data_IF_593508198513
#
_entry.id   IF_593508198513
#
_cell.length_a   1.000
_cell.length_b   1.000
_cell.length_c   1.000
_cell.angle_alpha   90.00
_cell.angle_beta   90.00
_cell.angle_gamma   90.00
#
_symmetry.space_group_name_H-M   'P 1'
#
loop_
_entity.id
_entity.type
_entity.pdbx_description
1 polymer ?
#
# COMPACT_ATOMS: atom_id res chain seq x y z
N UNK A 1 5.93 62.62 -30.49
CA UNK A 1 5.33 61.72 -29.56
C UNK A 1 4.74 60.07 -30.58
N UNK A 2 5.35 59.16 -29.72
CA UNK A 2 5.19 58.19 -30.57
C UNK A 2 4.63 57.35 -29.25
N UNK A 3 3.34 56.81 -30.13
CA UNK A 3 2.82 55.64 -28.85
C UNK A 3 3.46 54.42 -29.42
N UNK A 4 3.55 53.30 -28.62
CA UNK A 4 4.54 52.30 -28.91
C UNK A 4 3.28 50.97 -27.77
N UNK A 5 2.93 50.43 -29.35
CA UNK A 5 1.66 49.28 -28.86
C UNK A 5 1.87 48.62 -28.60
N UNK A 6 2.34 48.12 -27.15
CA UNK A 6 2.65 46.73 -27.10
C UNK A 6 2.08 45.70 -26.92
N UNK A 7 1.80 44.49 -28.24
CA UNK A 7 1.28 43.69 -28.02
C UNK A 7 1.39 41.96 -27.23
N UNK A 8 1.34 41.89 -26.25
CA UNK A 8 1.63 40.39 -25.63
C UNK A 8 1.28 39.62 -25.75
N UNK A 9 2.63 38.90 -26.08
CA UNK A 9 2.55 37.65 -26.76
C UNK A 9 2.11 36.43 -25.85
N UNK A 10 1.43 35.69 -25.68
CA UNK A 10 0.82 34.38 -24.65
C UNK A 10 1.83 33.32 -24.96
N UNK A 11 2.29 32.32 -24.47
CA UNK A 11 3.32 31.61 -24.77
C UNK A 11 2.20 30.14 -24.66
N UNK A 12 2.58 29.68 -26.14
CA UNK A 12 1.76 28.43 -26.21
C UNK A 12 2.17 27.03 -25.51
N UNK A 13 1.40 26.85 -25.06
CA UNK A 13 1.51 25.76 -23.67
C UNK A 13 1.50 24.25 -24.86
N UNK A 14 2.39 23.29 -25.13
CA UNK A 14 2.80 22.50 -25.64
C UNK A 14 1.71 21.25 -24.95
N UNK A 15 0.48 20.79 -25.81
CA UNK A 15 0.22 19.59 -25.32
C UNK A 15 1.49 18.39 -25.35
N UNK A 16 1.25 18.11 -24.17
CA UNK A 16 2.29 16.60 -24.19
C UNK A 16 1.28 15.73 -24.20
N UNK A 17 1.41 14.70 -25.33
CA UNK A 17 0.48 13.55 -25.87
C UNK A 17 0.53 12.62 -24.76
N UNK A 18 -1.54 12.37 -23.98
CA UNK A 18 -1.53 11.48 -23.04
C UNK A 18 -0.76 9.96 -23.18
N UNK A 19 -0.05 9.81 -23.02
CA UNK A 19 0.20 8.40 -23.24
C UNK A 19 -1.13 7.44 -22.59
N UNK A 20 -1.35 6.39 -24.00
CA UNK A 20 -2.76 5.53 -23.11
C UNK A 20 -2.46 4.80 -21.71
N UNK A 21 -3.19 5.21 -20.56
CA UNK A 21 -3.58 3.95 -20.14
C UNK A 21 -3.42 2.52 -20.36
N UNK A 22 -2.49 1.86 -19.77
CA UNK A 22 -3.10 0.63 -19.97
C UNK A 22 -4.30 0.07 -18.61
N UNK A 23 -4.97 -0.70 -19.02
CA UNK A 23 -5.70 -1.58 -18.52
C UNK A 23 -5.55 -1.26 -17.03
N UNK A 24 -6.69 -0.03 -16.30
CA UNK A 24 -6.26 0.02 -15.06
C UNK A 24 -6.85 -1.23 -14.29
N UNK A 25 -6.33 -1.81 -13.20
CA UNK A 25 -7.08 -2.52 -12.26
C UNK A 25 -7.57 -1.11 -11.23
N UNK A 26 -8.74 -0.94 -11.51
CA UNK A 26 -9.45 0.23 -11.24
C UNK A 26 -9.83 -0.24 -9.64
N UNK A 27 -9.66 0.12 -8.40
CA UNK A 27 -9.42 -0.38 -6.98
C UNK A 27 -10.76 0.62 -7.26
N UNK A 28 -12.34 -0.10 -6.56
CA UNK A 28 -13.11 0.17 -5.98
C UNK A 28 -13.00 -0.04 -4.87
N UNK A 29 -12.99 1.63 -4.05
CA UNK A 29 -12.83 1.76 -2.15
C UNK A 29 -15.13 1.27 -2.19
N UNK A 30 -15.04 0.44 -1.25
CA UNK A 30 -16.71 0.64 -1.13
C UNK A 30 -17.29 0.57 0.36
N UNK A 31 -18.07 0.70 0.64
CA UNK A 31 -19.22 0.87 1.72
C UNK A 31 -19.40 -0.06 2.85
N UNK A 32 -18.74 -1.25 2.99
CA UNK A 32 -18.96 -2.39 4.21
C UNK A 32 -18.45 -2.81 5.02
N UNK A 33 -16.89 -2.85 5.42
CA UNK A 33 -15.83 -3.12 6.26
C UNK A 33 -14.65 -1.86 6.56
N UNK A 34 -14.69 -1.15 8.00
CA UNK A 34 -13.55 -0.28 8.20
C UNK A 34 -12.03 -0.97 8.63
N UNK A 35 -11.52 -0.62 9.16
CA UNK A 35 -10.00 -0.38 9.58
C UNK A 35 -10.30 0.15 11.32
N UNK A 36 -9.64 -0.87 11.99
CA UNK A 36 -10.55 -0.78 13.56
C UNK A 36 -8.91 -0.38 14.37
N UNK A 37 -9.39 0.06 15.63
CA UNK A 37 -8.25 0.08 16.31
C UNK A 37 -7.37 -0.92 16.91
N UNK A 38 -7.85 -2.23 16.67
CA UNK A 38 -6.87 -3.36 16.70
C UNK A 38 -5.91 -3.13 15.40
N UNK A 39 -6.35 -3.05 14.10
CA UNK A 39 -5.26 -2.53 12.96
C UNK A 39 -3.81 -1.41 13.53
N UNK A 40 -4.47 -0.69 14.65
CA UNK A 40 -4.09 0.74 14.65
C UNK A 40 -2.83 0.08 15.97
N UNK A 41 -3.55 -0.56 16.88
CA UNK A 41 -2.56 -1.16 17.64
C UNK A 41 -1.48 -2.16 17.52
N UNK A 42 -1.90 -3.11 16.45
CA UNK A 42 -0.93 -4.17 15.70
C UNK A 42 0.01 -3.54 15.51
N UNK A 43 -0.39 -2.04 14.17
CA UNK A 43 0.99 -1.43 13.62
C UNK A 43 2.07 -0.41 14.67
N UNK A 44 1.31 -0.28 16.05
CA UNK A 44 2.20 0.46 16.76
C UNK A 44 3.18 -0.60 16.95
N UNK A 45 2.25 -1.80 17.63
CA UNK A 45 3.53 -2.73 18.41
C UNK A 45 4.58 -3.42 16.84
N UNK A 46 3.94 -3.65 16.14
CA UNK A 46 5.34 -3.70 15.23
C UNK A 46 6.03 -2.69 15.00
N UNK A 47 5.98 -1.20 14.84
CA UNK A 47 6.53 0.00 15.13
C UNK A 47 7.72 0.10 16.27
N UNK A 48 7.08 -0.96 17.62
CA UNK A 48 7.76 -0.54 19.27
C UNK A 48 9.27 -1.90 18.77
N UNK A 49 8.73 -3.04 18.00
CA UNK A 49 9.65 -4.32 17.76
C UNK A 49 10.56 -3.37 16.79
N UNK A 50 10.00 -2.97 15.58
CA UNK A 50 10.81 -1.98 14.46
C UNK A 50 12.38 -1.35 15.56
N UNK A 51 11.35 -0.45 16.51
CA UNK A 51 12.57 0.56 16.92
C UNK A 51 13.60 -0.39 17.76
N UNK A 52 12.98 -1.58 18.07
CA UNK A 52 14.42 -2.27 19.38
C UNK A 52 14.77 -3.01 18.12
N UNK A 53 14.94 -3.59 17.10
CA UNK A 53 15.73 -3.99 16.12
C UNK A 53 16.47 -3.38 15.46
N UNK A 54 15.89 -1.92 15.40
CA UNK A 54 16.58 -0.61 15.10
C UNK A 54 17.95 -0.46 16.27
N UNK A 55 17.75 0.03 17.57
CA UNK A 55 18.73 -0.33 18.39
C UNK A 55 19.71 -1.07 18.53
N UNK A 56 19.11 -2.59 18.08
CA UNK A 56 20.43 -3.77 18.62
C UNK A 56 21.25 -3.46 16.81
N UNK A 57 20.63 -3.63 16.22
CA UNK A 57 21.39 -3.21 14.35
C UNK A 57 22.33 -1.81 14.88
N UNK A 58 21.90 -0.90 15.08
CA UNK A 58 22.89 -0.04 15.22
C UNK A 58 23.92 0.18 16.20
N UNK A 59 23.88 -0.53 17.36
CA UNK A 59 24.77 -1.16 18.74
C UNK A 59 25.70 -2.14 17.96
N UNK A 60 25.33 -3.07 17.12
CA UNK A 60 26.14 -4.38 16.85
C UNK A 60 25.80 -5.05 17.70
N UNK A 61 24.65 -4.86 18.29
CA UNK A 61 24.00 -6.32 19.24
C UNK A 61 22.79 -6.88 18.37
N UNK A 62 22.07 -6.64 17.32
CA UNK A 62 21.57 -7.94 16.74
C UNK A 62 22.23 -8.90 16.42
N UNK A 63 21.75 -9.96 17.15
CA UNK A 63 21.98 -11.39 17.38
C UNK A 63 21.07 -12.78 17.06
N UNK A 64 20.29 -12.52 15.33
CA UNK A 64 19.08 -12.93 15.06
C UNK A 64 19.20 -14.54 16.02
N UNK A 65 20.57 -15.20 15.99
CA UNK A 65 20.51 -16.92 16.67
C UNK A 65 20.01 -17.19 18.30
N UNK A 66 19.58 -15.50 18.73
CA UNK A 66 19.50 -15.66 19.87
C UNK A 66 18.27 -15.28 20.53
N UNK A 67 17.13 -14.72 19.31
CA UNK A 67 16.34 -14.34 19.62
C UNK A 67 15.10 -15.19 20.25
N UNK A 68 14.29 -14.60 21.13
CA UNK A 68 13.09 -15.50 21.62
C UNK A 68 12.33 -15.66 20.34
N UNK A 69 11.30 -16.76 20.58
CA UNK A 69 10.09 -16.91 19.55
C UNK A 69 9.50 -15.84 19.07
N UNK A 70 9.36 -15.20 19.95
CA UNK A 70 7.89 -13.72 19.54
C UNK A 70 9.21 -12.43 18.51
N UNK A 71 10.70 -12.36 19.08
CA UNK A 71 11.47 -11.42 18.62
C UNK A 71 11.85 -12.20 16.51
N UNK A 72 11.99 -13.46 16.73
CA UNK A 72 12.29 -14.17 15.66
C UNK A 72 10.80 -13.96 14.86
N UNK A 73 9.29 -14.25 15.33
CA UNK A 73 8.50 -13.96 14.39
C UNK A 73 8.44 -12.35 13.98
N UNK A 74 8.59 -11.34 15.04
CA UNK A 74 8.32 -9.78 14.46
C UNK A 74 9.36 -9.70 13.79
N UNK A 75 10.47 -9.87 13.53
CA UNK A 75 11.74 -9.72 13.08
C UNK A 75 11.84 -10.25 11.59
N UNK A 76 11.18 -11.42 11.64
CA UNK A 76 11.00 -12.17 10.12
C UNK A 76 9.86 -10.92 9.13
N UNK A 77 8.57 -11.02 10.48
CA UNK A 77 7.11 -10.59 9.88
C UNK A 77 7.73 -9.09 9.02
N UNK A 78 8.28 -8.00 9.86
CA UNK A 78 9.14 -7.38 9.50
C UNK A 78 9.84 -6.96 8.31
N UNK A 79 10.68 -7.94 8.39
CA UNK A 79 11.71 -7.89 7.03
C UNK A 79 10.99 -8.57 5.66
N UNK A 80 9.70 -9.33 5.62
CA UNK A 80 9.07 -9.87 5.07
C UNK A 80 7.77 -8.71 4.37
N UNK A 81 7.01 -8.18 5.36
CA UNK A 81 6.22 -7.10 5.03
C UNK A 81 6.63 -6.13 3.87
N UNK A 82 5.91 -5.99 3.08
CA UNK A 82 6.10 -5.10 2.17
C UNK A 82 5.32 -4.00 1.77
N UNK A 83 3.54 -4.25 2.87
CA UNK A 83 2.79 -3.65 2.77
C UNK A 83 2.73 -2.46 3.70
N UNK A 84 3.37 -2.41 5.05
CA UNK A 84 3.26 -1.68 6.29
C UNK A 84 4.61 -0.78 6.29
N UNK A 85 5.88 -1.72 6.03
CA UNK A 85 6.38 -1.81 7.37
C UNK A 85 7.38 -0.26 6.30
N UNK A 86 7.11 0.09 5.15
CA UNK A 86 7.51 2.18 4.22
C UNK A 86 7.15 2.72 5.62
N UNK A 87 6.14 2.69 6.49
CA UNK A 87 6.22 3.79 7.15
C UNK A 87 6.88 3.93 8.38
N UNK A 88 8.05 2.38 8.77
CA UNK A 88 7.46 2.12 10.23
C UNK A 88 8.54 3.71 10.77
N UNK A 89 9.86 3.97 9.77
CA UNK A 89 10.57 5.08 10.13
C UNK A 89 9.96 6.65 10.08
N UNK A 90 8.27 6.83 9.85
CA UNK A 90 7.72 7.59 9.29
C UNK A 90 7.27 8.83 10.90
N UNK A 91 7.87 10.11 10.74
CA UNK A 91 7.55 10.48 11.81
C UNK A 91 6.01 10.78 12.30
N UNK A 92 5.23 10.87 13.33
CA UNK A 92 4.16 11.29 13.92
C UNK A 92 2.84 10.22 13.10
N UNK A 93 3.41 9.03 12.81
CA UNK A 93 2.57 7.67 11.77
C UNK A 93 1.54 7.42 12.56
N UNK A 94 1.90 7.54 13.80
CA UNK A 94 0.45 6.61 14.77
C UNK A 94 -0.11 7.19 15.08
N UNK A 95 -0.56 8.57 14.65
CA UNK A 95 -1.52 9.18 14.85
C UNK A 95 -1.95 9.90 13.50
N UNK A 96 -1.37 9.28 12.66
CA UNK A 96 -2.47 9.20 11.53
C UNK A 96 -3.82 8.54 11.64
N UNK A 97 -4.89 8.95 10.14
CA UNK A 97 -6.20 8.25 10.43
C UNK A 97 -5.62 6.49 9.86
N UNK A 98 -6.51 5.61 9.92
CA UNK A 98 -5.79 4.39 9.45
C UNK A 98 -6.77 4.25 7.92
N UNK A 99 -5.96 3.50 7.00
CA UNK A 99 -6.44 3.50 5.77
C UNK A 99 -5.99 2.11 5.09
N UNK A 100 -7.33 1.57 4.23
CA UNK A 100 -7.18 0.72 3.75
C UNK A 100 -5.67 0.38 3.13
N UNK A 101 -4.91 -0.55 2.73
CA UNK A 101 -3.78 -0.43 2.22
C UNK A 101 -4.12 -1.81 1.08
N UNK A 102 -2.86 -1.98 0.12
CA UNK A 102 -3.43 -2.93 -1.21
C UNK A 102 -1.98 -2.67 -2.01
N UNK A 103 -1.27 -3.49 -2.25
CA UNK A 103 0.68 -2.81 -3.14
C UNK A 103 0.40 -4.30 -3.79
N UNK A 104 -1.08 -5.04 -4.66
CA UNK A 104 -0.66 -5.81 -6.04
C UNK A 104 0.19 -7.47 -5.56
N UNK A 105 0.96 -7.18 -4.68
CA UNK A 105 1.89 -8.33 -4.29
C UNK A 105 0.88 -9.03 -2.99
N UNK A 106 -0.05 -9.94 -3.58
CA UNK A 106 -0.56 -10.61 -2.30
C UNK A 106 -0.67 -10.46 -1.45
N UNK A 107 -1.70 -9.70 -0.91
CA UNK A 107 -1.70 -9.18 0.71
C UNK A 107 -2.67 -10.52 1.22
N UNK A 108 -2.16 -11.83 1.25
CA UNK A 108 -2.71 -12.46 1.76
C UNK A 108 -1.80 -14.24 1.58
N UNK A 109 -0.97 -14.19 2.52
CA UNK A 109 -0.83 -15.89 2.66
C UNK A 109 -0.36 -15.82 4.25
N UNK A 110 0.47 -14.61 4.87
CA UNK A 110 0.85 -14.84 6.39
C UNK A 110 0.79 -13.63 7.13
N UNK A 111 -0.62 -12.67 7.42
CA UNK A 111 -1.23 -12.08 8.23
C UNK A 111 -0.54 -10.39 8.68
N UNK A 112 0.03 -10.22 7.07
CA UNK A 112 -0.30 -8.60 7.15
C UNK A 112 -1.18 -7.90 7.21
N UNK A 113 -1.64 -7.08 8.15
CA UNK A 113 -2.80 -6.05 7.94
C UNK A 113 -2.99 -5.43 6.86
N UNK A 114 -4.65 -5.31 6.24
CA UNK A 114 -5.01 -4.89 5.32
C UNK A 114 -5.34 -2.64 5.33
N UNK A 115 -4.96 -2.73 6.98
CA UNK A 115 -5.05 -1.39 7.31
C UNK A 115 -3.70 -0.38 7.62
N UNK A 116 -3.32 0.48 7.34
CA UNK A 116 -1.81 1.23 7.86
C UNK A 116 -2.31 2.68 7.78
N UNK A 117 -1.57 3.34 8.78
CA UNK A 117 -1.92 4.60 8.57
C UNK A 117 -1.68 5.47 7.69
N UNK A 118 -2.07 6.46 7.02
CA UNK A 118 -1.98 7.59 6.30
C UNK A 118 -2.71 8.47 6.30
N UNK A 119 -2.09 9.63 5.98
CA UNK A 119 -2.26 11.10 5.80
C UNK A 119 -2.70 11.85 4.62
N UNK A 120 -4.35 11.47 4.55
CA UNK A 120 -4.75 11.61 3.45
C UNK A 120 -5.02 13.35 3.09
N UNK A 121 -4.86 13.94 2.03
CA UNK A 121 -4.23 14.86 1.65
C UNK A 121 -6.46 15.97 1.29
N UNK A 122 -6.56 16.95 2.44
CA UNK A 122 -8.01 17.26 2.14
C UNK A 122 -9.06 16.07 2.11
N UNK A 123 -9.60 15.98 1.38
CA UNK A 123 -10.75 15.12 0.99
C UNK A 123 -10.81 13.84 0.28
N UNK A 124 -9.65 13.14 0.09
CA UNK A 124 -9.52 12.75 -1.40
C UNK A 124 -9.89 10.97 -0.25
N UNK A 125 -10.45 10.53 -0.81
CA UNK A 125 -10.85 9.08 -0.88
C UNK A 125 -9.78 7.75 -1.46
N UNK A 126 -9.15 8.32 -1.59
CA UNK A 126 -8.00 7.59 -2.58
C UNK A 126 -6.92 8.17 -3.00
N UNK A 127 -5.85 7.48 -2.70
CA UNK A 127 -4.35 8.23 -3.24
C UNK A 127 -3.43 6.94 -2.95
N UNK A 128 -2.26 6.47 -3.83
CA UNK A 128 -1.26 6.28 -3.83
C UNK A 128 0.15 6.36 -3.94
N UNK A 129 0.65 5.64 -2.86
CA UNK A 129 2.65 6.02 -3.29
C UNK A 129 3.20 5.19 -4.62
N UNK A 130 4.12 6.02 -5.50
CA UNK A 130 4.87 5.64 -6.53
C UNK A 130 5.42 4.31 -5.93
N UNK A 131 6.03 3.58 -7.08
CA UNK A 131 6.86 2.43 -6.84
C UNK A 131 8.41 2.92 -6.24
N UNK A 132 8.97 3.77 -6.76
CA UNK A 132 10.10 3.83 -6.41
C UNK A 132 10.33 4.74 -5.01
N UNK A 133 9.40 5.54 -5.17
CA UNK A 133 9.26 6.08 -3.69
C UNK A 133 9.12 4.89 -2.13
N UNK A 134 7.93 4.16 -2.74
CA UNK A 134 7.72 3.18 -1.77
C UNK A 134 8.68 1.66 -1.59
N UNK A 135 9.30 1.31 -2.69
CA UNK A 135 10.57 0.26 -2.90
C UNK A 135 11.88 1.22 -1.87
N UNK A 136 11.96 2.56 -2.14
CA UNK A 136 12.78 3.28 -1.26
C UNK A 136 12.74 3.15 0.13
N UNK A 137 11.35 3.50 0.51
CA UNK A 137 10.67 3.26 1.87
C UNK A 137 11.26 2.11 2.66
N UNK A 138 10.42 0.92 1.90
CA UNK A 138 10.80 -0.09 2.44
C UNK A 138 12.13 -0.67 2.64
N UNK A 139 12.55 -0.44 1.36
CA UNK A 139 14.29 -0.89 1.41
C UNK A 139 14.94 -0.27 2.34
N UNK A 140 14.64 1.17 2.72
CA UNK A 140 15.48 1.78 3.55
C UNK A 140 15.13 1.10 5.22
N UNK A 141 14.01 0.88 5.40
CA UNK A 141 13.84 0.25 6.58
C UNK A 141 14.27 -1.24 7.07
N UNK A 142 14.22 -1.72 5.71
CA UNK A 142 14.72 -3.38 6.34
C UNK A 142 16.47 -3.27 6.33
N UNK A 143 17.12 -2.31 5.80
CA UNK A 143 18.54 -2.03 5.87
C UNK A 143 18.62 -1.35 7.83
N UNK A 144 17.68 -0.61 8.18
CA UNK A 144 17.77 0.34 9.21
C UNK A 144 17.76 -1.04 10.35
N UNK A 145 16.76 -2.38 10.15
CA UNK A 145 16.87 -3.52 11.29
C UNK A 145 17.63 -5.07 10.77
N UNK A 146 18.55 -4.51 9.44
CA UNK A 146 19.55 -5.57 9.81
C UNK A 146 19.07 -6.69 8.67
N UNK A 147 18.00 -6.47 7.97
CA UNK A 147 17.34 -7.90 7.22
C UNK A 147 18.54 -8.32 6.36
N UNK A 148 18.32 -9.75 6.05
CA UNK A 148 19.35 -10.14 4.66
C UNK A 148 19.28 -9.70 3.38
N UNK A 149 20.44 -9.84 2.89
CA UNK A 149 20.17 -8.82 1.47
C UNK A 149 19.53 -9.08 0.21
N UNK A 150 18.91 -10.45 0.45
CA UNK A 150 17.57 -11.36 -0.24
C UNK A 150 16.64 -10.37 -0.07
N UNK A 151 16.52 -10.45 1.49
CA UNK A 151 14.79 -9.70 1.94
C UNK A 151 14.85 -8.02 1.40
N UNK A 152 16.27 -7.34 1.25
CA UNK A 152 16.35 -5.89 1.28
C UNK A 152 16.16 -5.75 -0.32
N UNK A 153 16.72 -7.09 -1.09
CA UNK A 153 16.72 -6.45 -2.80
C UNK A 153 15.46 -7.57 -3.15
N UNK A 154 14.36 -8.55 -2.69
CA UNK A 154 13.11 -8.79 -2.77
C UNK A 154 11.86 -7.40 -2.95
N UNK A 155 12.02 -6.22 -2.54
CA UNK A 155 11.60 -5.20 -2.62
C UNK A 155 11.42 -4.80 -4.53
N UNK A 156 12.54 -5.29 -5.13
CA UNK A 156 12.16 -4.79 -6.59
C UNK A 156 10.81 -5.55 -7.10
N UNK A 157 10.26 -6.40 -6.21
CA UNK A 157 8.87 -6.99 -6.97
C UNK A 157 7.60 -6.10 -6.60
N UNK A 158 7.63 -5.25 -5.54
CA UNK A 158 6.80 -4.77 -4.71
C UNK A 158 6.11 -4.00 -6.01
N UNK A 159 5.01 -3.41 -6.08
CA UNK A 159 3.81 -2.71 -7.19
C UNK A 159 3.90 -1.00 -6.34
N UNK A 160 3.03 -0.85 -6.60
CA UNK A 160 2.41 0.46 -6.23
C UNK A 160 1.60 0.26 -4.88
N UNK A 161 1.51 1.20 -4.03
CA UNK A 161 0.70 1.21 -2.66
C UNK A 161 0.00 2.06 -2.65
N UNK A 162 -1.39 1.52 -2.49
CA UNK A 162 -2.63 2.38 -2.76
C UNK A 162 -3.86 2.45 -1.51
N UNK A 163 -4.29 3.20 -1.20
CA UNK A 163 -4.68 3.55 0.19
C UNK A 163 -6.03 3.88 -0.20
N UNK A 164 -7.36 3.43 0.79
CA UNK A 164 -8.82 3.51 0.82
C UNK A 164 -8.87 4.07 2.18
N UNK A 165 -9.48 5.80 2.27
CA UNK A 165 -10.03 5.95 3.09
C UNK A 165 -11.08 5.26 3.94
N UNK A 166 -11.59 4.64 3.23
CA UNK A 166 -13.35 4.22 3.38
C UNK A 166 -12.79 2.50 4.06
N UNK A 167 -12.65 1.86 3.00
CA UNK A 167 -12.95 0.17 3.24
C UNK A 167 -11.77 -0.58 3.03
N UNK A 168 -11.72 -1.71 3.07
CA UNK A 168 -10.67 -2.87 2.72
C UNK A 168 -11.91 -3.65 1.97
N UNK A 169 -11.29 -4.81 1.24
CA UNK A 169 -11.66 -6.06 0.80
C UNK A 169 -10.88 -6.92 0.45
N UNK A 170 -11.11 -8.06 0.74
CA UNK A 170 -10.23 -9.69 0.65
C UNK A 170 -10.17 -9.72 -0.80
N UNK A 171 -11.03 -9.33 -2.12
CA UNK A 171 -10.76 -9.86 -3.05
C UNK A 171 -10.64 -9.25 -4.15
N UNK A 172 -9.37 -9.29 -4.80
CA UNK A 172 -8.86 -8.63 -6.00
C UNK A 172 -9.99 -8.07 -6.58
N UNK A 173 -10.49 -6.69 -6.53
CA UNK A 173 -11.39 -5.95 -7.59
C UNK A 173 -12.48 -6.57 -8.13
N UNK A 174 -13.63 -6.54 -7.33
CA UNK A 174 -14.72 -6.84 -8.58
C UNK A 174 -15.36 -7.58 -8.87
N UNK A 175 -14.80 -9.13 -8.68
CA UNK A 175 -15.69 -10.05 -9.41
C UNK A 175 -16.63 -10.93 -8.44
N UNK A 176 -16.98 -11.05 -7.24
CA UNK A 176 -17.67 -12.08 -6.64
C UNK A 176 -19.35 -11.33 -6.99
N UNK A 177 -19.79 -9.71 -6.67
CA UNK A 177 -21.08 -9.51 -7.44
C UNK A 177 -21.34 -10.12 -9.07
N UNK A 178 -20.29 -9.49 -10.07
CA UNK A 178 -20.33 -10.08 -11.01
C UNK A 178 -20.40 -11.58 -11.58
N UNK A 179 -19.61 -12.42 -10.99
CA UNK A 179 -20.10 -13.93 -11.00
C UNK A 179 -21.36 -14.24 -10.35
N UNK A 180 -22.05 -13.58 -9.19
CA UNK A 180 -23.65 -13.77 -9.39
C UNK A 180 -24.46 -13.76 -10.08
N UNK A 181 -23.87 -12.30 -10.88
CA UNK A 181 -24.71 -11.82 -11.72
C UNK A 181 -24.85 -12.65 -13.08
N UNK A 182 -23.55 -12.97 -13.18
CA UNK A 182 -23.21 -13.89 -14.37
C UNK A 182 -23.74 -15.40 -14.43
N UNK A 183 -23.66 -15.53 -13.41
CA UNK A 183 -24.42 -17.16 -13.14
C UNK A 183 -25.88 -17.46 -13.23
N UNK A 184 -26.32 -16.02 -12.50
CA UNK A 184 -28.34 -15.76 -13.05
C UNK A 184 -28.44 -15.59 -14.24
N UNK A 185 -27.57 -14.98 -14.92
CA UNK A 185 -28.11 -14.69 -16.80
C UNK A 185 -27.59 -16.24 -17.24
N UNK A 186 -26.85 -16.76 -17.18
CA UNK A 186 -26.52 -17.94 -17.68
C UNK A 186 -27.63 -19.31 -17.28
N UNK A 187 -27.84 -18.87 -15.26
CA UNK A 187 -28.65 -20.10 -15.24
C UNK A 187 -30.17 -20.07 -16.14
N UNK A 188 -30.65 -18.71 -16.14
CA UNK A 188 -31.96 -18.14 -16.52
C UNK A 188 -31.81 -18.54 -18.34
N UNK A 189 -30.93 -18.16 -18.99
CA UNK A 189 -30.68 -18.43 -20.42
C UNK A 189 -30.50 -20.21 -20.68
N UNK A 190 -30.11 -20.83 -19.65
CA UNK A 190 -30.31 -22.29 -19.74
C UNK A 190 -31.82 -22.90 -19.52
N UNK A 191 -33.03 -22.43 -18.68
CA UNK A 191 -34.19 -22.06 -17.69
C UNK A 191 -34.76 -22.28 -18.73
N UNK A 192 -34.63 -21.32 -19.96
CA UNK A 192 -35.45 -21.13 -20.81
C UNK A 192 -35.14 -21.73 -22.47
N UNK A 193 -34.03 -22.79 -22.32
CA UNK A 193 -33.54 -23.04 -23.37
C UNK A 193 -33.89 -24.53 -23.26
N UNK A 194 -34.57 -25.12 -22.18
CA UNK A 194 -34.56 -26.46 -22.05
C UNK A 194 -36.50 -26.62 -22.20
N UNK A 195 -37.44 -25.33 -22.52
CA UNK A 195 -38.91 -25.88 -23.12
C UNK A 195 -38.32 -25.81 -24.45
#
# INVERSE_FOLDING_TARGET
>A
MLIVAITAVTPKTKEVPSKAVSDEVRIQCTKSVYCSDYSRTTFVTHRTWARHFIEQYKSGRLDIDKFSADESKYYDTLCTDATTTGFMLEEGVENWPMACIWNGAGTSANGSSWCAPYPFKGESVYEFREVDEWRSAVANFRLQIGCSEEQVESVKNIGENYFCRERCNDLGVGDVPCLIMYASVVGAIMFFAVE
#
